data_IF_020458415603
#
_entry.id   IF_020458415603
#
_cell.length_a   1.000
_cell.length_b   1.000
_cell.length_c   1.000
_cell.angle_alpha   90.00
_cell.angle_beta   90.00
_cell.angle_gamma   90.00
#
_symmetry.space_group_name_H-M   'P 1'
#
loop_
_entity.id
_entity.type
_entity.pdbx_description
1 polymer ?
#
# COMPACT_ATOMS: atom_id res chain seq x y z
N UNK A 1 -4.78 26.68 -5.32
CA UNK A 1 -4.18 25.30 -5.61
C UNK A 1 -5.28 24.10 -5.45
N UNK A 2 -5.40 23.43 -6.55
CA UNK A 2 -6.35 22.37 -6.39
C UNK A 2 -6.06 21.38 -5.39
N UNK A 3 -6.52 21.00 -4.60
CA UNK A 3 -6.45 20.08 -3.37
C UNK A 3 -6.41 18.81 -4.25
N UNK A 4 -5.28 18.27 -3.65
CA UNK A 4 -5.20 16.84 -4.96
C UNK A 4 -5.32 15.80 -3.73
N UNK A 5 -6.23 15.23 -4.29
CA UNK A 5 -7.29 14.03 -3.74
C UNK A 5 -6.71 12.67 -3.78
N UNK A 6 -6.38 12.22 -2.59
CA UNK A 6 -5.93 11.15 -2.17
C UNK A 6 -6.95 10.04 -1.80
N UNK A 7 -6.70 9.02 -2.15
CA UNK A 7 -7.76 7.76 -1.44
C UNK A 7 -7.16 6.43 -1.38
N UNK A 8 -7.24 5.28 -0.46
CA UNK A 8 -6.18 4.24 -0.22
C UNK A 8 -6.54 3.43 -1.88
N UNK A 9 -5.72 2.70 -1.59
CA UNK A 9 -5.50 1.68 -3.09
C UNK A 9 -5.17 0.64 -2.57
N UNK A 10 -3.72 0.05 -1.78
CA UNK A 10 -3.64 -1.26 -1.18
C UNK A 10 -2.63 -1.38 -0.28
N UNK A 11 -2.52 -2.37 0.35
CA UNK A 11 -1.62 -2.48 0.74
C UNK A 11 -0.33 -3.80 0.21
N UNK A 12 0.72 -3.75 0.93
CA UNK A 12 1.33 -4.62 0.56
C UNK A 12 1.75 -5.92 1.68
N UNK A 13 1.70 -6.81 1.56
CA UNK A 13 1.54 -8.03 2.86
C UNK A 13 3.08 -9.46 1.45
N UNK A 14 3.90 -9.17 2.49
CA UNK A 14 4.90 -10.12 2.01
C UNK A 14 4.95 -11.00 2.49
N UNK A 15 4.43 -12.05 1.65
CA UNK A 15 4.21 -13.61 1.79
C UNK A 15 5.52 -14.37 1.26
N UNK A 16 5.98 -15.30 1.91
CA UNK A 16 6.89 -16.28 1.41
C UNK A 16 6.57 -17.69 0.97
N UNK A 17 6.83 -17.94 -0.14
CA UNK A 17 6.09 -18.98 -0.74
C UNK A 17 5.04 -19.02 -1.35
N UNK A 18 4.53 -17.52 -1.61
CA UNK A 18 2.87 -17.41 -2.04
C UNK A 18 2.06 -17.92 -2.88
N UNK A 19 2.52 -18.91 -3.21
CA UNK A 19 1.90 -19.83 -4.63
C UNK A 19 1.32 -21.12 -3.36
N UNK A 20 2.17 -21.26 -2.69
CA UNK A 20 1.82 -22.55 -1.98
C UNK A 20 1.07 -21.71 -0.60
N UNK A 21 1.08 -20.62 0.12
CA UNK A 21 0.07 -20.30 1.13
C UNK A 21 -1.24 -19.97 1.23
N UNK A 22 -1.53 -20.79 1.90
CA UNK A 22 -3.25 -21.30 1.97
C UNK A 22 -3.63 -20.19 2.68
N UNK A 23 -4.71 -19.03 2.38
CA UNK A 23 -5.36 -17.86 2.49
C UNK A 23 -6.49 -18.00 2.33
N UNK A 24 -7.32 -18.90 3.68
CA UNK A 24 -8.55 -19.42 3.56
C UNK A 24 -9.60 -18.44 4.24
N UNK A 25 -9.32 -16.73 4.87
CA UNK A 25 -9.91 -15.99 5.43
C UNK A 25 -10.54 -14.49 4.22
N UNK A 26 -9.98 -15.13 3.15
CA UNK A 26 -9.82 -14.25 1.40
C UNK A 26 -9.92 -14.56 0.89
N UNK A 27 -10.99 -14.42 -0.44
CA UNK A 27 -11.00 -14.51 -1.52
C UNK A 27 -9.69 -14.12 -2.39
N UNK A 28 -9.07 -14.83 -2.73
CA UNK A 28 -7.53 -14.24 -3.37
C UNK A 28 -7.60 -15.07 -4.86
N UNK A 29 -6.88 -14.04 -5.76
CA UNK A 29 -7.59 -14.30 -7.05
C UNK A 29 -5.85 -13.88 -7.63
N UNK A 30 -4.91 -15.26 -8.56
CA UNK A 30 -3.69 -14.87 -9.36
C UNK A 30 -4.10 -13.10 -9.64
N UNK A 31 -2.46 -12.73 -9.30
CA UNK A 31 -2.28 -11.12 -10.31
C UNK A 31 -1.40 -11.75 -11.22
N UNK A 32 0.06 -10.72 -10.93
CA UNK A 32 0.58 -10.94 -12.06
C UNK A 32 2.40 -11.46 -11.79
N UNK A 33 3.35 -11.28 -12.75
CA UNK A 33 4.70 -11.05 -12.58
C UNK A 33 5.09 -9.87 -12.69
N UNK A 34 6.06 -9.32 -12.12
CA UNK A 34 6.49 -8.06 -12.96
C UNK A 34 7.90 -8.45 -12.90
N UNK A 35 7.77 -8.34 -14.01
CA UNK A 35 8.81 -8.61 -14.98
C UNK A 35 10.51 -8.21 -14.70
N UNK A 36 10.20 -6.99 -14.80
CA UNK A 36 11.70 -6.06 -14.11
C UNK A 36 12.06 -6.08 -12.90
N UNK A 37 10.88 -6.79 -11.77
CA UNK A 37 11.46 -6.45 -10.77
C UNK A 37 11.55 -7.66 -10.28
N UNK A 38 11.49 -8.61 -10.89
CA UNK A 38 11.55 -10.19 -9.87
C UNK A 38 10.20 -10.52 -8.96
N UNK A 39 9.39 -10.19 -9.23
CA UNK A 39 8.17 -9.88 -7.78
C UNK A 39 6.79 -10.56 -8.91
N UNK A 40 6.01 -11.56 -7.76
CA UNK A 40 4.38 -11.91 -8.86
C UNK A 40 3.99 -11.90 -6.94
N UNK A 41 2.29 -11.35 -8.04
CA UNK A 41 1.66 -11.33 -6.63
C UNK A 41 -0.05 -11.89 -6.83
N UNK A 42 -0.64 -11.84 -5.99
CA UNK A 42 -1.94 -12.30 -5.59
C UNK A 42 -2.83 -11.21 -4.96
N UNK A 43 -3.74 -11.34 -5.37
CA UNK A 43 -5.00 -9.76 -5.40
C UNK A 43 -6.33 -9.93 -4.43
N UNK A 44 -6.65 -9.36 -3.69
CA UNK A 44 -7.70 -9.92 -3.16
C UNK A 44 -8.42 -8.20 -2.65
N UNK A 45 -9.59 -8.39 -3.12
CA UNK A 45 -10.22 -6.94 -3.45
C UNK A 45 -11.67 -7.19 -2.34
N UNK A 46 -11.35 -5.68 -1.88
CA UNK A 46 -12.55 -5.29 -1.12
C UNK A 46 -13.52 -4.45 -1.71
N UNK A 47 -13.14 -4.04 -1.95
CA UNK A 47 -13.94 -2.62 -3.20
C UNK A 47 -12.43 -2.41 -4.17
N UNK A 48 -12.38 -0.74 -4.93
CA UNK A 48 -11.75 -0.39 -5.47
C UNK A 48 -9.85 -0.62 -5.05
N UNK A 49 -9.99 -0.44 -3.36
CA UNK A 49 -9.04 -1.15 -2.47
C UNK A 49 -8.85 -2.65 -2.21
N UNK A 50 -7.83 -2.87 -2.44
CA UNK A 50 -7.42 -4.00 -2.23
C UNK A 50 -5.93 -4.47 -1.26
N UNK A 51 -5.74 -5.42 -1.19
CA UNK A 51 -4.61 -6.53 -0.17
C UNK A 51 -3.87 -7.03 -1.93
N UNK A 52 -2.71 -6.33 -1.70
CA UNK A 52 -1.33 -7.29 -2.22
C UNK A 52 -0.56 -8.14 -2.04
N UNK A 53 -0.75 -9.46 -1.92
CA UNK A 53 0.50 -10.55 -1.48
C UNK A 53 1.29 -10.63 -2.54
N UNK A 54 3.11 -10.64 -2.26
CA UNK A 54 3.38 -10.39 -2.80
C UNK A 54 4.54 -11.32 -2.67
N UNK A 55 5.22 -12.31 -3.30
CA UNK A 55 6.88 -12.45 -3.18
C UNK A 55 7.72 -12.53 -4.32
N UNK A 56 9.09 -12.58 -4.51
CA UNK A 56 10.06 -12.92 -4.80
C UNK A 56 10.03 -13.96 -6.08
N UNK A 57 10.18 -14.27 -7.43
CA UNK A 57 10.50 -15.57 -7.91
C UNK A 57 12.27 -15.17 -8.53
N UNK A 58 12.78 -13.92 -8.49
CA UNK A 58 13.97 -13.90 -8.87
C UNK A 58 14.46 -12.87 -7.99
N UNK A 59 15.05 -13.04 -7.14
CA UNK A 59 15.77 -11.81 -6.06
C UNK A 59 16.62 -11.63 -6.71
N UNK A 60 17.54 -12.14 -7.63
CA UNK A 60 18.47 -11.53 -8.09
C UNK A 60 17.97 -9.64 -9.20
N UNK A 61 16.91 -9.82 -9.51
CA UNK A 61 16.47 -8.50 -10.07
C UNK A 61 15.48 -7.85 -9.35
N UNK A 62 15.26 -8.19 -7.77
CA UNK A 62 14.84 -7.73 -6.79
C UNK A 62 16.47 -6.56 -6.39
N UNK A 63 17.32 -7.33 -6.01
CA UNK A 63 18.53 -6.49 -5.42
C UNK A 63 18.63 -5.58 -6.52
N UNK A 64 18.89 -5.70 -7.79
CA UNK A 64 19.16 -5.18 -8.88
C UNK A 64 18.14 -3.73 -8.81
N UNK A 65 16.76 -3.63 -8.83
CA UNK A 65 16.51 -2.72 -8.47
C UNK A 65 16.06 -2.22 -7.39
N UNK A 66 16.74 -2.78 -6.17
CA UNK A 66 17.14 -1.93 -4.93
C UNK A 66 18.51 -1.13 -4.85
N UNK A 67 19.12 -1.58 -6.33
CA UNK A 67 20.44 -0.62 -6.28
C UNK A 67 20.28 0.47 -7.10
N UNK A 68 19.68 0.18 -7.90
CA UNK A 68 19.13 1.16 -9.12
C UNK A 68 18.68 2.72 -8.49
N UNK A 69 18.64 3.54 -9.34
CA UNK A 69 18.50 4.99 -8.73
C UNK A 69 17.00 5.39 -8.92
N UNK A 70 16.31 4.46 -10.10
CA UNK A 70 15.19 4.69 -10.81
C UNK A 70 14.16 4.20 -9.65
N UNK A 71 14.40 2.87 -9.32
CA UNK A 71 13.65 1.73 -8.60
C UNK A 71 14.22 1.06 -7.06
N UNK A 72 14.94 2.14 -6.07
CA UNK A 72 15.66 1.97 -5.04
C UNK A 72 14.06 1.98 -4.48
N UNK A 73 13.29 3.26 -4.68
CA UNK A 73 12.25 2.91 -3.69
C UNK A 73 11.00 2.18 -4.27
N UNK A 74 11.25 1.10 -5.11
CA UNK A 74 9.99 0.58 -5.66
C UNK A 74 9.48 -0.52 -4.21
N UNK A 75 8.21 -0.71 -4.69
CA UNK A 75 7.71 -1.84 -3.79
C UNK A 75 8.44 -3.45 -3.71
N UNK A 76 9.03 -3.60 -4.63
CA UNK A 76 10.05 -4.69 -5.24
C UNK A 76 10.99 -4.63 -3.87
N UNK A 77 11.77 -3.15 -4.04
CA UNK A 77 12.62 -3.28 -3.76
C UNK A 77 12.67 -2.97 -1.96
N UNK A 78 11.08 -2.67 -1.68
CA UNK A 78 10.78 -3.27 0.00
C UNK A 78 11.29 -4.68 0.72
N UNK A 79 11.13 -5.25 -0.47
CA UNK A 79 10.98 -6.72 0.44
C UNK A 79 12.61 -6.98 0.87
N UNK A 80 13.80 -6.54 -0.53
CA UNK A 80 15.46 -6.25 0.19
C UNK A 80 15.58 -5.21 0.97
N UNK A 81 15.13 -4.17 1.38
CA UNK A 81 15.37 -3.08 2.08
C UNK A 81 14.91 -3.95 3.71
N UNK A 82 13.70 -4.95 3.72
CA UNK A 82 12.96 -5.37 4.87
C UNK A 82 13.84 -7.07 4.95
N UNK A 83 14.77 -6.94 4.30
CA UNK A 83 15.38 -8.54 4.51
C UNK A 83 14.51 -9.50 4.49
N UNK A 84 13.61 -9.32 3.30
CA UNK A 84 12.56 -10.55 3.39
C UNK A 84 11.80 -10.93 4.29
N UNK A 85 11.53 -10.40 5.36
CA UNK A 85 10.84 -10.88 6.63
C UNK A 85 9.23 -10.67 5.94
N UNK A 86 8.73 -11.42 6.15
CA UNK A 86 7.10 -11.56 6.50
C UNK A 86 6.19 -10.39 6.97
N UNK A 87 4.78 -10.16 6.17
CA UNK A 87 4.46 -8.89 6.91
C UNK A 87 4.14 -7.81 5.79
N UNK A 88 2.99 -7.08 6.52
CA UNK A 88 3.12 -5.67 6.09
C UNK A 88 4.29 -4.87 5.35
N UNK A 89 3.94 -4.03 4.18
CA UNK A 89 5.31 -3.41 3.65
C UNK A 89 5.59 -2.22 3.44
N UNK A 90 3.65 -1.92 2.78
CA UNK A 90 4.01 -0.48 2.35
C UNK A 90 2.33 -0.24 1.77
N UNK A 91 1.99 1.29 2.17
CA UNK A 91 0.61 1.51 1.65
C UNK A 91 0.73 2.24 0.50
N UNK A 92 -0.65 1.86 -0.46
CA UNK A 92 -0.52 2.55 -1.84
C UNK A 92 -1.84 3.68 -1.41
N UNK A 93 -1.63 4.45 -2.37
CA UNK A 93 -2.70 5.59 -2.34
C UNK A 93 -2.65 6.25 -3.60
N UNK A 94 -4.11 6.00 -3.87
CA UNK A 94 -4.32 6.56 -5.86
C UNK A 94 -4.72 7.76 -5.36
N UNK A 95 -4.56 9.10 -6.74
CA UNK A 95 -4.60 9.95 -7.45
C UNK A 95 -5.27 9.78 -8.62
N UNK A 96 -5.49 11.30 -8.50
CA UNK A 96 -6.16 11.54 -10.31
C UNK A 96 -5.13 12.32 -11.00
N UNK A 97 -4.20 12.62 -10.35
CA UNK A 97 -3.47 13.36 -10.76
C UNK A 97 -1.93 13.67 -10.02
N UNK A 98 -1.47 12.71 -10.88
CA UNK A 98 0.37 12.80 -9.96
C UNK A 98 1.25 13.16 -10.23
N UNK A 99 1.09 13.85 -10.98
CA UNK A 99 2.01 15.13 -11.55
C UNK A 99 1.25 16.34 -10.14
N UNK A 100 0.28 16.67 -10.37
CA UNK A 100 -0.18 17.48 -9.30
C UNK A 100 0.09 17.19 -7.58
N UNK A 101 0.29 15.93 -7.48
CA UNK A 101 0.96 15.33 -6.29
C UNK A 101 2.60 15.62 -6.55
N UNK A 102 2.98 15.45 -7.05
CA UNK A 102 4.48 15.68 -7.19
C UNK A 102 4.25 17.43 -7.00
N UNK A 103 3.88 18.09 -7.69
CA UNK A 103 4.11 19.60 -7.31
C UNK A 103 4.08 19.93 -6.12
N UNK A 104 2.97 19.15 -5.50
CA UNK A 104 2.43 19.12 -4.03
C UNK A 104 3.51 18.70 -3.20
N UNK A 105 4.39 17.37 -2.95
CA UNK A 105 5.66 17.14 -2.49
C UNK A 105 6.64 18.22 -2.24
N UNK A 106 7.10 18.66 -3.86
CA UNK A 106 7.99 19.96 -4.44
C UNK A 106 7.54 21.12 -3.43
N UNK A 107 6.09 21.37 -2.99
CA UNK A 107 6.25 22.53 -2.41
C UNK A 107 6.05 22.64 -0.61
N UNK A 108 6.52 21.37 -0.33
CA UNK A 108 6.54 21.16 0.89
C UNK A 108 8.44 20.50 1.51
N UNK A 109 8.81 20.98 -0.31
CA UNK A 109 10.62 20.72 0.21
C UNK A 109 10.79 18.76 0.25
N UNK A 110 9.58 17.95 0.01
CA UNK A 110 9.88 16.71 0.20
C UNK A 110 10.50 16.03 -1.31
N UNK A 111 11.36 15.32 -1.64
CA UNK A 111 11.81 14.16 -2.80
C UNK A 111 10.84 13.75 -2.83
N UNK A 112 11.06 13.13 -4.41
CA UNK A 112 9.98 12.00 -5.14
C UNK A 112 10.87 11.41 -6.33
N UNK A 113 10.97 10.47 -6.65
CA UNK A 113 11.15 9.59 -7.56
C UNK A 113 10.03 9.02 -8.69
N UNK A 114 9.78 9.40 -9.65
CA UNK A 114 8.93 9.26 -10.56
C UNK A 114 7.79 10.62 -10.97
N UNK A 115 6.99 10.81 -11.96
CA UNK A 115 6.20 9.05 -11.88
C UNK A 115 6.77 8.45 -13.37
N UNK A 116 7.35 6.83 -12.66
CA UNK A 116 7.46 6.51 -13.69
C UNK A 116 5.97 4.84 -14.19
N UNK A 117 6.44 5.40 -15.54
CA UNK A 117 4.89 4.27 -16.33
C UNK A 117 5.06 3.20 -16.57
N UNK A 118 4.04 2.49 -15.67
CA UNK A 118 4.15 0.97 -15.84
C UNK A 118 2.86 0.55 -16.95
N UNK A 119 2.74 -0.92 -17.76
CA UNK A 119 1.80 -1.18 -18.02
C UNK A 119 1.80 -2.84 -18.24
N UNK A 120 0.52 -3.56 -18.23
CA UNK A 120 0.68 -4.80 -18.42
C UNK A 120 -0.30 -5.48 -19.46
N UNK A 121 -0.18 -6.26 -20.22
CA UNK A 121 -1.27 -6.66 -20.90
C UNK A 121 -1.86 -8.42 -20.65
N UNK A 122 -3.20 -7.75 -20.38
CA UNK A 122 -3.82 -9.04 -19.93
C UNK A 122 -3.78 -10.59 -20.76
N UNK A 123 -4.17 -11.61 -19.91
CA UNK A 123 -4.47 -12.82 -21.07
C UNK A 123 -5.63 -12.22 -22.08
N UNK A 124 -6.15 -11.62 -21.68
CA UNK A 124 -7.63 -11.26 -22.82
C UNK A 124 -7.19 -10.05 -23.44
N UNK A 125 -5.65 -9.43 -23.45
CA UNK A 125 -5.44 -8.31 -24.41
C UNK A 125 -5.11 -7.16 -24.04
N UNK A 126 -6.16 -6.94 -23.06
CA UNK A 126 -6.30 -5.42 -22.31
C UNK A 126 -5.05 -5.06 -21.97
N UNK A 127 -5.20 -4.03 -22.37
CA UNK A 127 -3.82 -2.89 -21.69
C UNK A 127 -4.26 -2.19 -20.20
N UNK A 128 -3.74 -3.01 -19.36
CA UNK A 128 -3.59 -1.97 -18.03
C UNK A 128 -2.36 -1.23 -18.17
N UNK A 129 -2.60 -0.02 -17.76
CA UNK A 129 -1.50 0.91 -17.30
C UNK A 129 -1.43 2.10 -16.27
N UNK A 130 -0.91 2.27 -15.74
CA UNK A 130 -0.59 3.20 -14.44
C UNK A 130 0.44 3.89 -14.26
N UNK A 131 0.73 4.76 -13.77
CA UNK A 131 1.85 5.39 -13.00
C UNK A 131 2.23 5.73 -11.63
N UNK A 132 3.39 5.17 -11.31
CA UNK A 132 3.64 5.28 -9.72
C UNK A 132 4.91 6.52 -9.04
N UNK A 133 4.19 7.11 -8.13
CA UNK A 133 5.31 8.32 -7.34
C UNK A 133 6.19 7.38 -6.30
N UNK A 134 7.12 7.79 -5.72
CA UNK A 134 7.48 7.46 -4.36
C UNK A 134 8.23 8.39 -3.48
N UNK A 135 7.75 8.68 -2.52
CA UNK A 135 8.69 9.58 -1.32
C UNK A 135 10.21 9.65 -0.82
N UNK A 136 10.97 9.80 -1.77
CA UNK A 136 12.16 10.08 -1.85
C UNK A 136 13.38 10.75 -0.24
N UNK A 137 12.33 10.29 1.01
CA UNK A 137 13.05 10.76 1.92
C UNK A 137 13.73 9.67 3.24
N UNK A 138 14.96 9.99 3.36
CA UNK A 138 15.74 9.00 4.58
C UNK A 138 14.84 8.68 5.34
N UNK A 139 14.19 7.53 5.67
CA UNK A 139 13.29 6.86 7.31
C UNK A 139 13.97 5.36 7.77
N UNK A 140 14.00 4.71 8.62
CA UNK A 140 14.23 3.50 9.44
C UNK A 140 13.07 2.97 8.68
N UNK A 141 12.27 3.49 7.86
CA UNK A 141 10.44 2.90 7.53
C UNK A 141 10.37 3.01 6.12
N UNK A 142 9.61 2.28 5.78
CA UNK A 142 9.06 1.89 3.95
C UNK A 142 7.70 3.26 3.95
N UNK A 143 7.91 4.61 3.59
CA UNK A 143 7.18 5.35 3.45
C UNK A 143 6.26 5.18 2.31
N UNK A 144 4.73 5.38 2.79
CA UNK A 144 3.78 5.14 1.45
C UNK A 144 4.34 5.75 -0.05
N UNK A 145 4.08 5.21 -0.94
CA UNK A 145 4.03 5.20 -2.12
C UNK A 145 2.64 5.69 -3.00
N UNK A 146 2.77 5.86 -4.42
CA UNK A 146 1.06 6.79 -4.91
C UNK A 146 0.87 6.13 -5.90
N UNK A 147 -0.20 5.72 -6.50
CA UNK A 147 -0.62 5.10 -8.09
C UNK A 147 -1.51 6.11 -8.31
N UNK A 148 -1.37 6.13 -10.18
CA UNK A 148 -2.47 7.12 -10.88
C UNK A 148 -2.94 5.68 -12.07
N UNK A 149 -3.65 5.31 -11.88
CA UNK A 149 -4.13 4.50 -13.16
C UNK A 149 -4.56 5.14 -14.25
N UNK A 150 -5.13 4.27 -15.18
CA UNK A 150 -4.53 5.04 -16.81
C UNK A 150 -6.00 5.02 -16.74
N UNK A 151 -7.19 3.90 -16.87
CA UNK A 151 -8.54 3.82 -15.91
C UNK A 151 -9.03 4.75 -14.77
N UNK A 152 -9.81 5.73 -15.28
CA UNK A 152 -11.06 5.76 -14.43
C UNK A 152 -11.44 5.36 -13.02
N UNK A 153 -12.05 5.96 -11.84
CA UNK A 153 -12.47 4.69 -11.09
C UNK A 153 -13.96 4.29 -11.44
N UNK A 154 -14.44 4.81 -12.38
CA UNK A 154 -15.60 4.27 -12.73
C UNK A 154 -15.61 3.13 -13.42
N UNK A 155 -14.99 3.14 -14.80
CA UNK A 155 -14.18 2.56 -15.68
C UNK A 155 -13.48 0.50 -14.82
N UNK A 156 -12.72 1.19 -13.48
CA UNK A 156 -12.12 0.14 -12.52
C UNK A 156 -13.44 -0.60 -11.79
N UNK A 157 -14.26 0.37 -11.41
CA UNK A 157 -15.60 -0.34 -10.69
C UNK A 157 -16.51 -1.28 -11.68
N UNK A 158 -16.64 -0.80 -12.92
CA UNK A 158 -16.99 -1.85 -13.80
C UNK A 158 -16.27 -2.53 -14.26
N UNK A 159 -14.96 -2.90 -14.48
CA UNK A 159 -14.28 -3.88 -14.92
C UNK A 159 -14.20 -4.96 -13.36
N UNK A 160 -13.65 -4.73 -12.32
CA UNK A 160 -13.35 -5.17 -10.81
C UNK A 160 -14.38 -5.80 -9.88
N UNK A 161 -15.50 -4.93 -10.09
CA UNK A 161 -16.35 -5.29 -9.35
C UNK A 161 -17.13 -6.78 -9.34
N UNK A 162 -16.72 -7.86 -10.42
CA UNK A 162 -16.99 -8.93 -10.02
C UNK A 162 -15.99 -9.86 -9.10
N UNK A 163 -14.64 -9.31 -8.98
CA UNK A 163 -14.20 -10.02 -7.66
C UNK A 163 -13.86 -8.88 -6.39
N UNK A 164 -14.94 -8.01 -6.51
CA UNK A 164 -15.35 -7.62 -4.96
C UNK A 164 -15.56 -8.67 -3.98
N UNK A 165 -15.12 -8.82 -2.94
CA UNK A 165 -15.93 -9.01 -2.01
C UNK A 165 -17.22 -8.96 -0.38
N UNK A 166 -18.21 -8.34 -1.54
CA UNK A 166 -19.59 -8.09 -0.88
C UNK A 166 -19.49 -6.76 -0.07
N UNK A 167 -19.33 -7.12 1.21
CA UNK A 167 -19.57 -6.13 2.02
C UNK A 167 -18.11 -5.54 2.35
N UNK A 168 -16.94 -6.45 2.28
CA UNK A 168 -15.60 -6.27 3.19
C UNK A 168 -15.22 -4.66 2.55
N UNK A 169 -14.80 -3.84 3.53
CA UNK A 169 -14.30 -2.42 3.82
C UNK A 169 -12.89 -2.22 4.18
N UNK A 170 -12.09 -1.62 3.71
CA UNK A 170 -10.68 -2.04 4.61
C UNK A 170 -11.28 -0.32 5.15
N UNK A 171 -10.95 -0.21 6.84
CA UNK A 171 -11.36 0.59 7.23
C UNK A 171 -10.48 1.55 8.55
N UNK A 172 -9.25 0.52 8.63
CA UNK A 172 -8.41 1.10 9.66
C UNK A 172 -7.07 0.10 9.72
N UNK A 173 -5.92 0.90 9.86
CA UNK A 173 -4.60 0.46 10.41
C UNK A 173 -3.98 1.29 11.13
N UNK A 174 -3.24 -0.32 11.93
CA UNK A 174 -3.06 0.16 12.55
C UNK A 174 -1.17 0.19 12.36
N UNK A 175 -0.30 1.36 12.97
CA UNK A 175 0.69 1.23 12.65
C UNK A 175 1.54 1.76 13.93
N UNK A 176 2.40 0.49 14.52
CA UNK A 176 3.43 1.10 15.33
C UNK A 176 4.95 1.77 14.80
N UNK A 177 5.11 2.50 15.51
CA UNK A 177 6.18 3.34 15.21
C UNK A 177 7.15 3.70 16.76
N UNK A 178 8.30 3.84 16.46
CA UNK A 178 9.63 4.37 17.56
C UNK A 178 9.70 6.06 17.59
N UNK A 179 9.19 6.59 16.85
CA UNK A 179 9.16 7.92 16.07
C UNK A 179 7.73 8.58 15.82
N UNK A 180 6.93 9.01 17.13
CA UNK A 180 5.89 9.39 16.59
C UNK A 180 5.68 10.39 16.08
N UNK A 181 6.45 11.45 15.83
CA UNK A 181 6.27 12.54 15.51
C UNK A 181 6.58 12.81 14.22
N UNK A 182 7.95 11.66 13.67
CA UNK A 182 8.24 11.26 12.16
C UNK A 182 7.07 11.12 11.25
N UNK A 183 6.68 9.81 12.25
CA UNK A 183 5.05 9.08 11.20
C UNK A 183 4.43 10.16 11.02
N UNK A 184 4.21 10.82 12.19
CA UNK A 184 3.11 11.86 12.46
C UNK A 184 3.22 13.02 10.98
N UNK A 185 4.07 13.72 10.67
CA UNK A 185 4.48 14.23 9.84
C UNK A 185 4.09 14.38 8.66
N UNK A 186 4.30 12.60 8.04
CA UNK A 186 3.98 11.90 6.95
C UNK A 186 2.63 12.01 6.77
N UNK A 187 1.76 11.23 7.52
CA UNK A 187 0.40 11.32 7.15
C UNK A 187 -0.11 12.81 7.63
N UNK A 188 -0.07 13.62 8.37
CA UNK A 188 -0.51 14.83 8.58
C UNK A 188 -0.20 15.79 7.85
N UNK A 189 1.24 16.33 7.71
CA UNK A 189 1.74 17.32 6.74
C UNK A 189 1.43 16.96 5.42
N UNK A 190 2.08 15.75 5.05
CA UNK A 190 2.46 15.20 3.79
C UNK A 190 1.62 15.14 3.11
N UNK A 191 0.41 14.03 3.52
CA UNK A 191 -0.72 13.18 3.12
C UNK A 191 -2.20 13.80 3.37
N UNK A 192 -2.44 14.85 4.03
CA UNK A 192 -3.23 16.19 5.03
C UNK A 192 -4.20 15.18 5.27
N UNK A 193 -4.13 13.66 6.54
CA UNK A 193 -4.56 13.32 7.38
C UNK A 193 -5.24 14.62 8.51
N UNK A 194 -6.21 14.46 9.31
CA UNK A 194 -6.31 15.02 10.33
C UNK A 194 -6.14 14.04 11.60
N UNK A 195 -5.85 14.57 12.53
CA UNK A 195 -6.11 14.04 14.21
C UNK A 195 -6.95 14.47 15.00
N UNK A 196 -7.88 13.06 14.60
CA UNK A 196 -9.35 13.10 15.36
C UNK A 196 -9.76 13.03 16.47
N UNK A 197 -9.03 11.98 16.84
CA UNK A 197 -9.07 11.20 18.50
C UNK A 197 -7.96 10.99 18.93
N UNK A 198 -7.30 10.24 19.96
CA UNK A 198 -6.31 9.74 20.44
C UNK A 198 -6.38 9.32 21.88
N UNK A 199 -5.58 8.45 22.35
CA UNK A 199 -5.78 7.89 23.91
C UNK A 199 -4.23 8.18 24.37
N UNK A 200 -3.35 8.89 24.84
CA UNK A 200 -2.53 9.50 25.28
C UNK A 200 -1.50 8.19 25.90
N UNK A 201 -0.28 8.23 25.33
CA UNK A 201 0.02 7.06 25.18
C UNK A 201 -0.01 5.32 24.45
N UNK A 202 -0.96 5.37 23.96
CA UNK A 202 -1.78 4.50 23.34
C UNK A 202 -1.82 4.08 21.51
N UNK A 203 -2.39 5.37 21.24
CA UNK A 203 -2.52 6.12 19.64
C UNK A 203 -3.40 7.35 19.65
N UNK A 204 -3.01 7.06 18.40
CA UNK A 204 -3.32 8.95 17.72
C UNK A 204 -4.61 8.54 16.19
N UNK A 205 -5.34 8.57 16.13
CA UNK A 205 -6.66 8.29 14.52
C UNK A 205 -6.34 9.21 14.27
N UNK A 206 -5.65 9.19 12.67
CA UNK A 206 -5.51 10.02 11.60
C UNK A 206 -6.80 9.89 10.94
N UNK A 207 -8.04 10.62 10.07
CA UNK A 207 -8.58 10.64 9.49
C UNK A 207 -8.35 11.33 8.27
N UNK A 208 -8.41 10.39 7.16
CA UNK A 208 -8.89 11.29 5.42
C UNK A 208 -10.33 10.73 4.78
N UNK A 209 -10.74 11.49 4.10
CA UNK A 209 -12.29 11.12 3.25
C UNK A 209 -11.25 10.54 2.19
N UNK A 210 -11.82 9.17 2.52
CA UNK A 210 -11.53 8.23 0.86
C UNK A 210 -10.63 6.96 1.40
N UNK A 211 -9.72 7.29 2.60
CA UNK A 211 -8.82 6.67 3.27
C UNK A 211 -9.23 5.68 4.76
N UNK A 212 -8.57 4.32 4.97
CA UNK A 212 -9.10 3.95 6.08
C UNK A 212 -8.55 4.89 6.76
N UNK A 213 -9.17 4.89 8.25
CA UNK A 213 -8.06 5.44 9.61
C UNK A 213 -6.94 5.07 9.94
N UNK A 214 -6.15 5.77 9.96
CA UNK A 214 -4.59 5.10 10.53
C UNK A 214 -4.58 5.56 11.95
N UNK A 215 -4.36 4.60 12.68
CA UNK A 215 -4.20 4.41 14.23
C UNK A 215 -2.49 4.24 14.92
N UNK A 216 -2.37 5.46 15.13
CA UNK A 216 -0.28 5.37 15.26
C UNK A 216 -0.27 5.04 16.89
N UNK A 217 0.96 3.76 16.85
CA UNK A 217 0.93 3.47 18.18
C UNK A 217 2.09 3.56 18.61
N UNK A 218 2.90 4.35 19.59
CA UNK A 218 4.02 4.72 20.06
C UNK A 218 4.44 3.33 20.63
N UNK A 219 5.67 2.55 19.87
CA UNK A 219 6.39 1.49 20.42
C UNK A 219 7.60 1.21 19.97
N UNK A 220 7.95 0.00 19.98
CA UNK A 220 9.64 -0.21 19.83
C UNK A 220 9.85 -0.37 18.48
N UNK A 221 8.58 -0.25 17.23
CA UNK A 221 9.72 -0.59 15.97
C UNK A 221 8.26 0.27 15.19
N UNK A 222 8.94 -0.02 13.76
CA UNK A 222 7.89 0.65 12.70
C UNK A 222 7.58 -0.17 11.80
N UNK A 223 6.22 -0.54 11.91
CA UNK A 223 5.50 -1.48 10.94
C UNK A 223 4.39 -1.50 11.72
N UNK A 224 3.86 -1.56 10.00
CA UNK A 224 2.20 -2.13 10.07
C UNK A 224 1.78 -3.34 10.46
N UNK A 225 0.89 -3.53 11.44
CA UNK A 225 0.72 -4.11 12.50
C UNK A 225 -0.84 -4.84 12.07
N UNK A 226 -1.41 -4.14 11.81
CA UNK A 226 -3.19 -4.52 11.88
C UNK A 226 -3.91 -4.23 10.21
N UNK A 227 -4.32 -4.52 9.62
CA UNK A 227 -5.69 -4.34 9.01
C UNK A 227 -6.82 -4.20 9.25
N UNK A 228 -7.45 -3.50 9.48
CA UNK A 228 -9.17 -3.54 10.24
C UNK A 228 -9.92 -3.65 8.90
N UNK A 229 -10.66 -4.86 8.86
CA UNK A 229 -11.84 -4.67 7.45
C UNK A 229 -13.29 -4.81 8.28
N UNK A 230 -13.98 -3.84 7.65
CA UNK A 230 -15.49 -3.98 7.95
C UNK A 230 -15.98 -5.49 7.59
N UNK A 231 -17.08 -6.46 8.25
CA UNK A 231 -17.62 -7.47 7.72
C UNK A 231 -19.02 -7.99 9.00
N UNK A 232 -19.47 -9.12 8.18
CA UNK A 232 -21.08 -9.37 8.84
C UNK A 232 -20.54 -9.95 9.96
N UNK A 233 -19.06 -11.01 9.88
CA UNK A 233 -18.60 -11.94 10.51
C UNK A 233 -17.50 -11.74 11.10
N UNK A 234 -17.66 -11.08 12.48
CA UNK A 234 -16.26 -10.54 12.99
C UNK A 234 -15.37 -12.05 13.50
N UNK A 235 -14.07 -11.51 13.15
CA UNK A 235 -12.70 -12.73 13.17
C UNK A 235 -11.21 -12.03 13.65
N UNK A 236 -10.65 -12.63 14.14
CA UNK A 236 -8.98 -12.16 14.03
C UNK A 236 -7.96 -12.77 13.20
N UNK A 237 -7.47 -12.86 12.46
CA UNK A 237 -6.16 -13.36 11.34
C UNK A 237 -4.80 -13.71 11.67
N UNK A 238 -4.51 -14.07 12.61
CA UNK A 238 -2.85 -13.97 12.55
C UNK A 238 -2.45 -14.99 11.00
N UNK A 239 -1.73 -13.97 10.53
CA UNK A 239 -1.07 -14.51 9.01
C UNK A 239 0.16 -14.02 8.29
N UNK A 240 1.38 -14.73 8.68
CA UNK A 240 2.74 -14.39 8.26
C UNK A 240 3.19 -13.07 8.70
N UNK A 241 3.03 -13.35 10.18
CA UNK A 241 3.35 -11.56 10.88
C UNK A 241 2.49 -10.29 10.61
N UNK A 242 1.53 -10.69 9.78
CA UNK A 242 0.78 -9.42 9.96
C UNK A 242 -0.94 -9.59 10.44
N UNK A 243 -1.58 -9.11 10.81
CA UNK A 243 -3.20 -9.24 11.93
C UNK A 243 -4.23 -8.61 10.64
N UNK A 244 -5.01 -9.53 10.38
CA UNK A 244 -6.20 -9.34 9.85
C UNK A 244 -7.43 -9.22 10.78
N UNK A 245 -8.03 -7.98 11.36
CA UNK A 245 -9.04 -8.37 12.07
C UNK A 245 -10.32 -7.17 11.56
N UNK A 246 -11.30 -8.74 11.26
CA UNK A 246 -12.57 -8.60 10.76
C UNK A 246 -13.79 -7.74 12.03
N UNK A 247 -14.05 -6.36 12.00
CA UNK A 247 -15.10 -5.49 12.44
C UNK A 247 -16.78 -6.21 12.18
#
# INVERSE_FOLDING_TARGET
MRTVELKFDHIIHHVQNLNDANIDFLKVINGGKHEQLGTYNKLSYTDLSYIEFIDAYDRTLVHKAAQSAEERLSFAASLEHTDYVEGFKRLCFRTDDIDALKQHFNQLGVKTIGPSRMQRVTPEGEVIAWQLLYIDEERNYELPFFIQWGASDDERMQSLSPYFQGNLKIEGIDIETTDFNDMAEVYVEWLGYEVTSGVINSYFKLEKLGCPSIYLIPGNTDTIRRLKIKSDAPAVHHFRNAIYQFN
#
